data_IF_091313243658
#
_entry.id   IF_091313243658
#
_cell.length_a   1.000
_cell.length_b   1.000
_cell.length_c   1.000
_cell.angle_alpha   90.00
_cell.angle_beta   90.00
_cell.angle_gamma   90.00
#
_symmetry.space_group_name_H-M   'P 1'
#
loop_
_entity.id
_entity.type
_entity.pdbx_description
1 polymer ?
#
# COMPACT_ATOMS: atom_id res chain seq x y z
N UNK A 1 20.18 -12.01 -20.34
CA UNK A 1 19.64 -10.63 -19.75
C UNK A 1 20.28 -9.51 -18.85
N UNK A 2 20.78 -10.89 -17.47
CA UNK A 2 21.19 -10.20 -17.05
C UNK A 2 20.32 -8.86 -15.66
N UNK A 3 19.28 -9.00 -15.69
CA UNK A 3 17.99 -8.59 -14.94
C UNK A 3 17.16 -9.82 -13.90
N UNK A 4 17.77 -9.79 -12.87
CA UNK A 4 16.95 -10.73 -11.71
C UNK A 4 15.83 -9.99 -11.37
N UNK A 5 14.89 -10.47 -12.08
CA UNK A 5 13.45 -10.49 -12.00
C UNK A 5 12.66 -11.19 -10.44
N UNK A 6 13.35 -12.22 -9.54
CA UNK A 6 12.76 -12.52 -8.48
C UNK A 6 12.49 -13.71 -8.97
N UNK A 7 12.40 -14.75 -7.57
CA UNK A 7 11.50 -15.90 -8.05
C UNK A 7 10.01 -16.06 -7.47
N UNK A 8 9.19 -16.55 -8.39
CA UNK A 8 7.88 -16.37 -8.41
C UNK A 8 7.32 -17.30 -7.12
N UNK A 9 6.53 -16.48 -5.77
CA UNK A 9 6.10 -16.88 -5.09
C UNK A 9 4.60 -17.11 -5.06
N UNK A 10 4.05 -17.50 -3.92
CA UNK A 10 2.18 -17.53 -3.53
C UNK A 10 2.36 -16.64 -2.36
N UNK A 11 1.46 -15.63 -2.68
CA UNK A 11 1.33 -14.63 -1.65
C UNK A 11 0.15 -15.06 -0.59
N UNK A 12 -0.21 -15.93 -0.88
CA UNK A 12 -1.86 -16.59 0.14
C UNK A 12 -1.61 -16.72 1.69
N UNK A 13 -2.22 -16.48 2.69
CA UNK A 13 -2.00 -17.27 3.79
C UNK A 13 -2.12 -18.72 3.90
N UNK A 14 -1.26 -19.22 4.23
CA UNK A 14 -1.34 -20.89 4.59
C UNK A 14 -1.49 -21.47 5.82
N UNK A 15 -1.92 -22.20 6.43
CA UNK A 15 -2.07 -23.30 7.79
C UNK A 15 -1.79 -24.36 7.59
N UNK A 16 -1.23 -25.41 8.62
CA UNK A 16 -1.19 -26.67 8.35
C UNK A 16 -2.53 -26.91 9.15
N UNK A 17 -2.49 -28.07 8.61
CA UNK A 17 -3.51 -29.12 8.54
C UNK A 17 -3.45 -30.34 9.55
N UNK A 18 -2.41 -30.19 10.50
CA UNK A 18 -2.29 -31.33 11.40
C UNK A 18 -2.94 -32.01 12.50
N UNK A 19 -3.99 -30.50 13.02
CA UNK A 19 -4.97 -30.45 14.00
C UNK A 19 -6.28 -31.68 13.36
N UNK A 20 -6.71 -32.58 14.32
CA UNK A 20 -7.72 -33.62 13.74
C UNK A 20 -8.81 -32.65 14.26
N UNK A 21 -9.56 -31.77 14.54
CA UNK A 21 -10.29 -31.37 14.46
C UNK A 21 -10.42 -30.47 13.27
N UNK A 22 -9.32 -29.55 12.70
CA UNK A 22 -9.55 -28.91 11.55
C UNK A 22 -10.09 -29.88 10.41
N UNK A 23 -8.78 -30.84 10.56
CA UNK A 23 -9.18 -32.07 9.56
C UNK A 23 -10.62 -32.30 9.41
N UNK A 24 -11.48 -32.78 10.21
CA UNK A 24 -12.88 -33.08 10.53
C UNK A 24 -13.43 -31.64 9.75
N UNK A 25 -13.43 -30.83 10.27
CA UNK A 25 -14.33 -29.53 9.66
C UNK A 25 -13.30 -29.38 8.33
N UNK A 26 -12.91 -30.24 7.89
CA UNK A 26 -12.47 -29.46 6.45
C UNK A 26 -12.77 -30.61 5.58
N UNK A 27 -13.35 -31.92 6.08
CA UNK A 27 -13.88 -33.12 5.52
C UNK A 27 -12.76 -33.76 5.26
N UNK A 28 -11.75 -33.60 5.59
CA UNK A 28 -10.56 -34.26 4.68
C UNK A 28 -10.27 -36.11 5.08
N UNK A 29 -10.47 -36.36 3.78
CA UNK A 29 -10.27 -38.28 4.01
C UNK A 29 -9.09 -38.69 4.64
N UNK A 30 -9.31 -39.77 4.99
CA UNK A 30 -7.93 -40.31 5.80
C UNK A 30 -6.79 -40.82 4.41
N UNK A 31 -5.63 -40.19 4.94
CA UNK A 31 -4.27 -40.09 3.87
C UNK A 31 -4.30 -38.97 3.43
N UNK A 32 -5.24 -38.25 2.78
CA UNK A 32 -5.01 -36.31 2.32
C UNK A 32 -4.49 -35.89 3.08
N UNK A 33 -3.19 -35.36 2.64
CA UNK A 33 -2.50 -34.07 3.22
C UNK A 33 -2.56 -32.82 2.24
N UNK A 34 -2.11 -31.94 3.00
CA UNK A 34 -1.63 -30.44 2.76
C UNK A 34 -1.77 -29.44 3.25
N UNK A 35 -1.94 -28.06 2.89
CA UNK A 35 -2.33 -26.82 3.57
C UNK A 35 -3.31 -26.47 3.15
N UNK A 36 -4.28 -25.88 4.38
CA UNK A 36 -4.98 -25.11 4.22
C UNK A 36 -4.80 -23.79 3.80
N UNK A 37 -5.40 -23.13 3.02
CA UNK A 37 -5.80 -21.51 2.51
C UNK A 37 -6.49 -20.89 3.79
N UNK A 38 -5.76 -20.29 4.61
CA UNK A 38 -6.38 -19.57 5.35
C UNK A 38 -6.66 -18.04 5.33
N UNK A 39 -6.21 -17.34 4.09
CA UNK A 39 -6.75 -16.26 4.01
C UNK A 39 -6.32 -16.38 2.16
N UNK A 40 -6.66 -15.94 1.22
CA UNK A 40 -6.48 -16.02 -0.34
C UNK A 40 -5.77 -14.37 -0.49
N UNK A 41 -4.91 -14.51 -1.65
CA UNK A 41 -3.94 -13.19 -1.78
C UNK A 41 -4.76 -12.29 -2.38
N UNK A 42 -5.99 -12.57 -3.22
CA UNK A 42 -7.21 -11.73 -3.99
C UNK A 42 -8.52 -12.73 -3.13
N UNK A 43 -9.06 -11.29 -2.94
CA UNK A 43 -10.67 -11.73 -2.57
C UNK A 43 -11.55 -11.32 -3.52
N UNK A 44 -11.27 -11.43 -5.10
CA UNK A 44 -12.29 -11.73 -6.10
C UNK A 44 -12.68 -12.79 -6.45
N UNK A 45 -13.82 -12.93 -7.26
CA UNK A 45 -14.24 -13.90 -7.70
C UNK A 45 -13.67 -14.64 -9.03
N UNK A 46 -12.50 -14.19 -9.21
CA UNK A 46 -11.49 -14.54 -10.62
C UNK A 46 -10.77 -15.44 -9.68
N UNK A 47 -10.09 -14.98 -8.56
CA UNK A 47 -8.72 -15.49 -8.02
C UNK A 47 -9.45 -17.26 -7.94
N UNK A 48 -8.35 -17.88 -8.07
CA UNK A 48 -8.81 -19.25 -8.44
C UNK A 48 -8.60 -20.24 -6.42
N UNK A 49 -7.79 -19.51 -5.71
CA UNK A 49 -8.49 -20.22 -4.28
C UNK A 49 -8.95 -19.15 -3.41
N UNK A 50 -10.00 -19.76 -2.82
CA UNK A 50 -11.12 -19.21 -1.80
C UNK A 50 -9.99 -19.88 -0.09
N UNK A 51 -10.95 -18.80 0.53
CA UNK A 51 -10.69 -19.57 2.15
C UNK A 51 -11.08 -21.22 2.50
N UNK A 52 -10.67 -21.66 3.20
CA UNK A 52 -11.00 -23.37 3.51
C UNK A 52 -10.40 -24.21 2.44
N UNK A 53 -10.09 -23.97 0.95
CA UNK A 53 -9.43 -24.83 0.14
C UNK A 53 -7.79 -25.59 0.49
N UNK A 54 -7.82 -26.56 0.55
CA UNK A 54 -6.61 -27.49 1.00
C UNK A 54 -5.42 -27.60 -0.02
N UNK A 55 -4.83 -27.15 -0.48
CA UNK A 55 -3.69 -27.38 -1.73
C UNK A 55 -2.66 -28.80 -1.10
N UNK A 56 -3.03 -29.91 -1.93
CA UNK A 56 -2.73 -31.14 -1.40
C UNK A 56 -1.20 -31.28 -2.81
N UNK A 57 -0.99 -30.82 -3.87
CA UNK A 57 -0.46 -30.83 -5.05
C UNK A 57 0.09 -29.72 -5.13
N UNK A 58 1.39 -29.46 -5.83
CA UNK A 58 1.62 -28.27 -5.87
C UNK A 58 2.89 -29.05 -7.50
N UNK A 59 2.42 -28.71 -8.42
CA UNK A 59 3.03 -29.15 -10.32
C UNK A 59 2.99 -30.81 -10.03
N UNK A 60 1.83 -31.10 -9.67
CA UNK A 60 1.85 -32.83 -9.17
C UNK A 60 2.75 -33.66 -8.48
N UNK A 61 3.34 -32.74 -7.00
CA UNK A 61 4.20 -32.85 -6.37
C UNK A 61 3.14 -32.57 -4.56
N UNK A 62 2.85 -33.90 -4.01
CA UNK A 62 2.37 -34.26 -2.95
C UNK A 62 2.77 -33.36 -1.51
N UNK A 63 1.86 -32.34 -1.22
CA UNK A 63 2.31 -31.08 0.05
C UNK A 63 1.96 -32.07 1.01
N UNK A 64 2.69 -32.19 2.19
CA UNK A 64 2.15 -32.72 3.68
C UNK A 64 1.53 -31.93 4.20
N UNK A 65 0.91 -32.33 5.56
CA UNK A 65 -0.08 -31.29 6.59
C UNK A 65 1.17 -30.27 7.30
N UNK A 66 2.56 -30.82 7.27
CA UNK A 66 2.87 -29.79 7.52
C UNK A 66 3.69 -28.09 6.72
N UNK A 67 3.12 -28.55 5.63
CA UNK A 67 3.73 -27.87 4.92
C UNK A 67 4.78 -27.85 3.84
N UNK A 68 5.65 -29.17 4.07
CA UNK A 68 6.41 -29.22 3.42
C UNK A 68 6.36 -30.29 2.01
N UNK A 69 7.40 -30.33 1.02
CA UNK A 69 7.32 -31.42 0.04
C UNK A 69 8.71 -32.56 0.28
N UNK A 70 8.89 -33.74 0.26
CA UNK A 70 10.01 -34.72 -0.42
C UNK A 70 10.43 -34.24 -1.35
N UNK A 71 11.86 -34.08 -1.05
CA UNK A 71 12.93 -33.68 -2.48
C UNK A 71 13.96 -34.54 -2.67
N UNK A 72 14.11 -35.51 -1.57
CA UNK A 72 15.18 -36.62 -1.89
C UNK A 72 14.85 -38.02 -0.55
N UNK A 73 14.66 -38.04 -0.04
CA UNK A 73 14.52 -39.73 0.28
C UNK A 73 14.84 -39.18 1.83
N UNK A 74 15.72 -38.13 2.31
CA UNK A 74 16.04 -37.93 4.29
C UNK A 74 15.89 -36.24 3.34
N UNK A 75 15.15 -35.71 2.35
CA UNK A 75 15.10 -34.20 2.35
C UNK A 75 14.20 -33.88 2.05
N UNK A 76 13.43 -33.18 2.87
CA UNK A 76 12.25 -32.12 3.56
C UNK A 76 12.66 -30.61 3.01
N UNK A 77 11.78 -29.85 2.26
CA UNK A 77 11.62 -28.73 2.21
C UNK A 77 10.41 -27.69 2.01
N UNK A 78 10.21 -26.47 2.42
CA UNK A 78 8.92 -25.85 2.30
C UNK A 78 8.38 -26.23 1.19
N UNK A 79 7.09 -26.86 0.81
CA UNK A 79 6.32 -26.19 -0.50
C UNK A 79 6.53 -25.23 -1.24
N UNK A 80 6.60 -24.01 -0.64
CA UNK A 80 7.07 -22.23 -1.36
C UNK A 80 8.12 -22.81 -2.45
N UNK A 81 9.07 -23.74 -1.88
CA UNK A 81 10.25 -24.26 -2.94
C UNK A 81 9.34 -24.57 -4.49
N UNK A 82 8.77 -25.35 -4.17
CA UNK A 82 7.96 -26.02 -5.52
C UNK A 82 7.23 -24.95 -6.82
N UNK A 83 7.20 -23.75 -5.92
CA UNK A 83 6.94 -22.31 -6.66
C UNK A 83 7.49 -22.17 -7.99
N UNK A 84 9.16 -21.85 -7.34
CA UNK A 84 10.31 -21.94 -8.06
C UNK A 84 10.58 -22.87 -9.37
N UNK A 85 9.93 -24.11 -9.03
CA UNK A 85 10.22 -24.72 -9.97
C UNK A 85 9.13 -25.49 -10.62
N UNK A 86 8.15 -25.07 -10.45
CA UNK A 86 6.81 -25.59 -11.67
C UNK A 86 5.85 -24.48 -12.00
N UNK A 87 6.39 -22.88 -11.20
CA UNK A 87 5.63 -21.88 -11.97
C UNK A 87 6.00 -21.82 -13.21
N UNK A 88 5.23 -21.62 -14.44
CA UNK A 88 5.54 -21.17 -15.94
C UNK A 88 4.68 -19.80 -16.25
N UNK A 89 5.32 -19.13 -16.59
CA UNK A 89 4.01 -17.58 -17.32
C UNK A 89 3.77 -17.42 -16.82
N UNK A 90 4.27 -17.33 -14.98
CA UNK A 90 3.57 -16.31 -14.05
C UNK A 90 2.38 -17.22 -13.17
N UNK A 91 2.78 -18.34 -14.38
CA UNK A 91 1.18 -19.57 -13.49
C UNK A 91 1.65 -20.95 -12.79
N UNK A 92 1.11 -21.11 -11.67
CA UNK A 92 1.55 -22.59 -10.45
C UNK A 92 0.23 -23.48 -10.65
N UNK A 93 0.45 -24.40 -11.56
CA UNK A 93 -0.60 -25.84 -11.49
C UNK A 93 -0.64 -26.17 -9.93
N UNK A 94 -2.05 -26.56 -9.23
CA UNK A 94 -2.04 -26.83 -8.05
C UNK A 94 -2.94 -27.72 -8.02
N UNK A 95 -3.18 -28.66 -6.91
CA UNK A 95 -4.24 -29.77 -6.84
C UNK A 95 -4.92 -29.01 -5.60
N UNK A 96 -5.95 -28.57 -5.58
CA UNK A 96 -6.96 -28.30 -4.24
C UNK A 96 -7.92 -29.65 -3.80
N UNK A 97 -8.21 -29.65 -2.24
CA UNK A 97 -9.86 -30.23 -1.96
C UNK A 97 -10.90 -29.04 -1.81
N UNK A 98 -11.56 -29.33 -2.39
CA UNK A 98 -13.13 -28.01 -1.89
C UNK A 98 -13.86 -28.49 -1.62
N UNK A 99 -14.97 -28.50 -0.83
CA UNK A 99 -16.26 -28.88 -1.56
C UNK A 99 -16.13 -30.86 -1.22
N UNK A 100 -15.21 -31.59 -0.69
CA UNK A 100 -15.04 -32.68 -0.88
C UNK A 100 -14.74 -33.83 -1.90
N UNK A 101 -14.30 -32.66 -2.87
CA UNK A 101 -13.55 -32.98 -3.88
C UNK A 101 -12.30 -32.22 -4.67
N UNK A 102 -11.03 -33.16 -5.16
CA UNK A 102 -10.01 -32.47 -5.45
C UNK A 102 -10.69 -32.04 -7.25
N UNK A 103 -10.09 -30.72 -7.20
CA UNK A 103 -9.92 -29.48 -8.44
C UNK A 103 -8.90 -29.35 -8.65
N UNK A 104 -8.34 -29.01 -9.67
CA UNK A 104 -7.27 -28.69 -10.61
C UNK A 104 -7.40 -26.94 -10.68
N UNK A 105 -6.16 -26.28 -9.88
CA UNK A 105 -6.44 -24.59 -10.44
C UNK A 105 -5.11 -24.09 -10.68
N UNK A 106 -5.40 -23.19 -11.68
CA UNK A 106 -3.85 -22.63 -12.03
C UNK A 106 -3.44 -21.26 -10.94
N UNK A 107 -3.09 -21.05 -10.36
CA UNK A 107 -2.62 -20.18 -9.30
C UNK A 107 -1.79 -18.78 -9.79
N UNK A 108 -2.30 -17.71 -10.22
CA UNK A 108 -1.09 -16.77 -10.54
C UNK A 108 0.04 -16.66 -9.67
N UNK A 109 0.94 -16.26 -9.80
CA UNK A 109 2.44 -16.55 -9.30
C UNK A 109 2.87 -14.95 -9.95
N UNK A 110 3.60 -14.05 -8.72
CA UNK A 110 4.10 -12.76 -8.84
C UNK A 110 5.51 -13.15 -8.30
N UNK A 111 6.39 -12.73 -8.96
CA UNK A 111 7.70 -12.33 -7.98
C UNK A 111 7.77 -11.37 -7.03
N UNK A 112 7.04 -10.54 -7.07
CA UNK A 112 6.99 -9.47 -5.92
C UNK A 112 5.64 -9.17 -5.51
N UNK A 113 5.10 -9.30 -4.23
CA UNK A 113 4.41 -8.89 -3.33
C UNK A 113 3.66 -7.26 -3.86
N UNK A 114 2.03 -7.20 -4.13
CA UNK A 114 1.86 -5.80 -4.50
C UNK A 114 1.79 -5.10 -2.49
N UNK A 115 1.90 -4.28 -2.43
CA UNK A 115 2.01 -3.51 -1.40
C UNK A 115 1.78 -1.92 -1.58
N UNK A 116 0.77 -1.70 -0.36
CA UNK A 116 0.69 0.08 -0.27
C UNK A 116 1.79 0.97 -0.34
N UNK A 117 2.48 -0.01 0.42
CA UNK A 117 4.12 0.97 0.62
C UNK A 117 5.30 0.14 -0.03
N UNK A 118 5.45 0.67 -0.95
CA UNK A 118 6.03 -0.38 -2.01
C UNK A 118 7.65 0.07 -1.82
N UNK A 119 8.55 -0.97 -1.91
CA UNK A 119 10.16 -0.92 -1.81
C UNK A 119 10.15 0.31 -3.62
N UNK A 120 10.86 1.30 -3.05
CA UNK A 120 11.81 1.79 -4.76
C UNK A 120 12.27 1.13 -5.30
N UNK A 121 13.67 -0.12 -5.03
CA UNK A 121 13.95 -0.73 -6.07
C UNK A 121 14.84 0.29 -7.21
N UNK A 122 15.78 0.77 -6.49
CA UNK A 122 16.48 1.37 -6.91
C UNK A 122 16.08 3.30 -7.90
N UNK A 123 14.73 3.09 -7.91
CA UNK A 123 14.04 4.41 -8.19
C UNK A 123 14.44 5.53 -7.01
N UNK A 124 14.22 7.07 -7.95
CA UNK A 124 14.09 7.97 -6.68
C UNK A 124 12.80 8.32 -6.28
N UNK A 125 12.46 8.73 -4.66
CA UNK A 125 11.63 8.95 -3.61
C UNK A 125 10.61 9.90 -5.01
N UNK A 126 9.72 9.68 -4.90
CA UNK A 126 8.66 10.72 -5.67
C UNK A 126 8.80 12.33 -4.25
N UNK A 127 8.26 13.10 -4.84
CA UNK A 127 7.66 14.29 -3.89
C UNK A 127 6.85 15.41 -4.64
N UNK A 128 6.22 16.11 -3.90
CA UNK A 128 5.68 17.44 -3.93
C UNK A 128 6.13 18.86 -2.99
N UNK A 129 6.13 19.71 -3.49
CA UNK A 129 6.43 20.66 -2.26
C UNK A 129 5.53 21.68 -2.14
N UNK A 130 4.56 21.99 -1.24
CA UNK A 130 3.41 22.64 -1.33
C UNK A 130 3.54 23.62 0.24
N UNK A 131 3.74 25.22 0.26
CA UNK A 131 3.84 25.68 1.25
C UNK A 131 5.14 25.08 1.90
N UNK A 132 4.96 24.86 3.42
CA UNK A 132 5.88 24.05 4.22
C UNK A 132 6.43 23.04 4.29
N UNK A 133 5.05 22.37 3.53
CA UNK A 133 5.55 20.58 3.18
C UNK A 133 6.20 20.08 2.03
N UNK A 134 6.50 18.71 2.20
CA UNK A 134 7.38 18.08 1.70
C UNK A 134 6.17 16.64 1.36
N UNK A 135 5.59 16.72 0.84
CA UNK A 135 4.79 15.78 0.75
C UNK A 135 5.45 14.36 -0.31
N UNK A 136 5.62 13.14 -0.18
CA UNK A 136 5.94 11.65 -0.31
C UNK A 136 5.26 10.74 -0.72
N UNK A 137 5.49 9.88 -1.53
CA UNK A 137 4.82 8.42 -1.38
C UNK A 137 5.85 7.87 0.10
N UNK A 138 5.01 7.30 0.74
CA UNK A 138 5.81 6.46 1.55
C UNK A 138 6.45 5.09 1.13
N UNK A 139 7.56 5.18 1.40
CA UNK A 139 8.31 3.76 1.18
C UNK A 139 8.82 2.62 1.60
N UNK A 140 9.15 1.49 1.93
CA UNK A 140 9.50 0.58 2.87
C UNK A 140 11.05 1.30 3.46
N UNK A 141 11.61 1.29 1.87
CA UNK A 141 13.11 1.87 2.19
C UNK A 141 12.80 3.38 3.35
N UNK A 142 12.20 4.15 3.68
CA UNK A 142 11.77 5.23 3.94
C UNK A 142 11.97 4.57 5.71
N UNK A 143 10.83 4.03 5.57
CA UNK A 143 10.48 2.95 6.79
C UNK A 143 11.40 2.30 7.74
N UNK A 144 12.33 1.43 7.01
CA UNK A 144 13.78 0.62 7.52
C UNK A 144 14.63 1.91 7.98
N UNK A 145 14.87 2.72 7.05
CA UNK A 145 15.72 3.73 7.85
C UNK A 145 15.35 4.66 9.24
N UNK A 146 13.84 4.56 9.48
CA UNK A 146 13.59 5.09 10.19
C UNK A 146 13.28 3.97 11.41
N UNK A 147 13.09 3.02 11.31
CA UNK A 147 13.70 1.47 12.17
C UNK A 147 15.13 1.47 13.01
N UNK A 148 16.16 1.67 11.62
CA UNK A 148 17.32 1.59 12.26
C UNK A 148 17.76 2.64 13.04
N UNK A 149 17.05 4.13 13.00
CA UNK A 149 17.54 4.70 13.53
C UNK A 149 17.27 4.80 15.69
N UNK A 150 18.40 3.94 16.34
CA UNK A 150 18.19 3.32 17.57
C UNK A 150 17.79 5.10 18.48
N UNK A 151 17.93 6.06 17.82
CA UNK A 151 16.95 7.08 18.68
C UNK A 151 15.46 7.11 19.35
N UNK A 152 15.10 7.50 20.42
CA UNK A 152 13.61 7.47 21.00
C UNK A 152 12.21 7.95 20.29
N UNK A 153 12.36 8.34 19.24
CA UNK A 153 11.68 8.55 18.20
C UNK A 153 11.23 7.33 17.39
N UNK A 154 11.82 6.40 17.80
CA UNK A 154 11.43 4.73 16.96
C UNK A 154 10.12 4.22 17.85
N UNK A 155 9.93 5.13 19.59
CA UNK A 155 8.83 4.85 20.26
C UNK A 155 7.33 4.89 20.08
N UNK A 156 7.69 6.15 19.44
CA UNK A 156 6.45 6.95 18.58
C UNK A 156 5.92 6.09 17.17
N UNK A 157 6.26 5.35 16.33
CA UNK A 157 5.95 4.53 15.88
C UNK A 157 5.07 3.04 16.43
N UNK A 158 5.48 3.19 17.37
CA UNK A 158 4.54 1.89 18.50
C UNK A 158 3.92 1.94 19.16
N UNK A 159 3.28 3.43 19.24
CA UNK A 159 2.33 3.68 20.24
C UNK A 159 1.06 4.26 19.04
N UNK A 160 1.14 4.08 17.86
CA UNK A 160 0.19 4.76 17.31
C UNK A 160 -0.63 3.79 16.00
N UNK A 161 -2.14 3.56 15.97
CA UNK A 161 -2.68 3.34 15.02
C UNK A 161 -2.28 4.35 13.63
N UNK A 162 -0.68 4.68 13.57
CA UNK A 162 -0.21 5.12 12.28
C UNK A 162 -0.45 4.26 10.91
N UNK A 163 -1.43 4.69 10.20
CA UNK A 163 -1.38 3.86 8.83
C UNK A 163 0.14 3.32 8.44
N UNK A 164 1.14 4.24 8.54
CA UNK A 164 2.76 3.27 8.09
C UNK A 164 3.30 2.36 9.03
N UNK A 165 2.45 2.22 10.21
CA UNK A 165 2.68 0.91 10.63
C UNK A 165 1.46 -0.34 10.44
N UNK A 166 0.30 -0.01 10.75
CA UNK A 166 -1.04 -0.72 10.29
C UNK A 166 -1.08 -1.33 8.82
N UNK A 167 -0.79 -0.55 8.07
CA UNK A 167 -1.26 -0.78 6.41
C UNK A 167 0.60 -1.35 5.99
N UNK A 168 1.44 -1.24 6.66
CA UNK A 168 3.25 -1.57 6.20
C UNK A 168 3.15 -2.60 4.87
N UNK A 169 2.34 -3.65 5.55
CA UNK A 169 2.09 -5.08 4.58
C UNK A 169 0.87 -5.16 4.00
N UNK A 170 -0.06 -4.26 3.65
CA UNK A 170 -1.12 -4.59 2.98
C UNK A 170 -0.83 -4.07 1.73
N UNK A 171 -1.74 -5.05 0.81
CA UNK A 171 -2.05 -4.73 -0.27
C UNK A 171 -3.07 -3.14 -0.28
N UNK A 172 -2.56 -2.65 -2.03
CA UNK A 172 -3.26 -1.71 -2.18
C UNK A 172 -5.04 -1.99 -2.33
N UNK A 173 -6.13 -1.16 -1.47
CA UNK A 173 -7.32 -1.14 -1.53
C UNK A 173 -8.22 -1.23 -2.49
N UNK A 174 -7.31 -0.49 -3.45
CA UNK A 174 -7.74 -0.45 -4.99
C UNK A 174 -6.29 -0.20 -5.95
N UNK A 175 -6.98 0.16 -7.07
CA UNK A 175 -5.88 0.16 -7.96
C UNK A 175 -5.26 1.34 -8.26
N UNK A 176 -3.70 1.55 -7.71
CA UNK A 176 -2.96 3.12 -7.81
C UNK A 176 -3.03 3.61 -6.55
N UNK A 177 -3.65 2.67 -5.10
CA UNK A 177 -3.82 3.46 -3.92
C UNK A 177 -2.29 3.93 -3.90
N UNK A 178 -1.70 4.85 -3.13
CA UNK A 178 -0.59 5.02 -2.44
C UNK A 178 -1.03 5.89 -0.85
N UNK A 179 0.11 5.70 0.23
CA UNK A 179 0.14 6.43 1.54
C UNK A 179 1.22 7.42 1.27
N UNK A 180 0.67 8.90 1.16
CA UNK A 180 1.39 9.97 0.80
C UNK A 180 1.30 10.68 2.36
N UNK A 181 2.57 10.73 2.48
CA UNK A 181 3.42 11.47 3.73
C UNK A 181 3.72 12.99 3.79
N UNK A 182 3.89 13.14 4.93
CA UNK A 182 4.94 14.24 5.33
C UNK A 182 6.77 14.27 5.51
N UNK A 183 7.14 14.12 5.01
CA UNK A 183 8.58 13.12 4.53
C UNK A 183 9.45 13.77 5.00
N UNK A 184 9.54 15.11 5.55
CA UNK A 184 10.47 15.65 6.44
C UNK A 184 9.63 16.67 7.29
N UNK A 185 10.57 17.54 8.43
CA UNK A 185 10.06 18.46 8.82
C UNK A 185 9.49 19.88 8.15
N UNK A 186 8.76 20.58 8.93
CA UNK A 186 8.01 21.51 8.07
C UNK A 186 9.65 22.68 7.73
N UNK A 187 9.41 23.06 6.46
CA UNK A 187 9.88 24.33 6.31
C UNK A 187 9.74 25.42 7.17
N UNK A 188 10.64 26.06 7.98
CA UNK A 188 10.24 27.33 8.64
C UNK A 188 9.55 28.21 8.06
N UNK A 189 8.96 28.68 8.45
CA UNK A 189 7.71 29.92 7.82
C UNK A 189 6.86 30.49 8.55
N UNK A 190 6.30 31.90 9.03
CA UNK A 190 5.60 32.35 9.18
C UNK A 190 4.13 31.59 9.44
N UNK A 191 3.42 31.20 8.03
CA UNK A 191 2.49 30.45 8.19
C UNK A 191 2.01 29.15 8.42
N UNK A 192 3.28 28.67 9.15
CA UNK A 192 3.06 27.64 10.77
C UNK A 192 2.96 27.94 11.59
N UNK A 193 3.06 28.66 12.28
CA UNK A 193 2.79 29.41 13.32
C UNK A 193 1.62 28.52 14.28
N UNK A 194 1.45 28.29 15.32
CA UNK A 194 0.39 27.87 16.24
C UNK A 194 0.35 26.23 15.66
N UNK A 195 0.72 25.77 14.55
CA UNK A 195 1.07 24.68 14.28
C UNK A 195 1.87 23.77 14.95
N UNK A 196 1.64 22.21 15.02
CA UNK A 196 2.17 21.41 15.77
C UNK A 196 2.96 20.69 14.13
N UNK A 197 4.18 20.07 14.22
CA UNK A 197 4.91 19.59 12.86
C UNK A 197 4.44 18.36 12.77
N UNK A 198 3.27 17.85 11.32
CA UNK A 198 3.44 16.92 11.23
C UNK A 198 3.89 15.46 10.47
N UNK A 199 5.18 16.06 10.81
CA UNK A 199 6.53 15.02 10.04
C UNK A 199 5.91 13.44 10.53
N UNK A 200 6.09 12.78 9.05
CA UNK A 200 5.61 11.34 9.21
C UNK A 200 4.11 11.26 9.33
N UNK A 201 3.09 12.39 9.45
CA UNK A 201 1.69 12.37 8.97
C UNK A 201 1.56 11.85 7.78
N UNK A 202 0.53 10.97 8.11
CA UNK A 202 -0.17 10.36 6.48
C UNK A 202 -1.04 11.48 6.82
N UNK A 203 -0.94 12.00 5.23
CA UNK A 203 -1.96 12.92 4.45
C UNK A 203 -3.46 11.86 4.19
N UNK A 204 -4.83 12.20 4.72
CA UNK A 204 -5.89 11.40 4.85
C UNK A 204 -6.88 12.71 3.49
N UNK A 205 -7.31 13.71 3.96
CA UNK A 205 -7.90 14.25 3.13
C UNK A 205 -7.03 15.92 2.60
N UNK A 206 -7.74 16.09 1.43
CA UNK A 206 -7.55 17.80 1.36
C UNK A 206 -8.74 18.43 0.91
N UNK A 207 -9.19 19.50 1.46
CA UNK A 207 -10.45 20.20 1.49
C UNK A 207 -11.83 19.08 1.38
N UNK A 208 -11.53 18.39 2.46
CA UNK A 208 -12.40 17.06 2.53
C UNK A 208 -12.19 15.86 0.80
N UNK A 209 -11.52 16.07 0.50
CA UNK A 209 -11.78 15.20 -0.70
C UNK A 209 -10.19 14.43 -0.31
N UNK A 210 -10.69 12.88 -0.05
CA UNK A 210 -9.86 11.79 0.67
C UNK A 210 -8.74 11.82 -1.27
N UNK A 211 -7.34 11.89 -0.01
CA UNK A 211 -5.93 11.33 -1.00
C UNK A 211 -5.56 9.84 -1.63
N UNK A 212 -6.04 9.58 -2.53
CA UNK A 212 -5.67 8.29 -3.34
C UNK A 212 -4.04 7.79 -3.32
N UNK A 213 -3.51 9.00 -3.77
CA UNK A 213 -2.05 8.43 -4.11
C UNK A 213 -1.58 10.34 -4.47
N UNK A 214 -0.04 10.12 -4.44
CA UNK A 214 0.40 11.72 -4.61
C UNK A 214 0.19 12.52 -6.15
N UNK A 215 -0.07 11.72 -6.92
CA UNK A 215 -0.89 12.62 -8.13
C UNK A 215 -2.02 12.94 -8.05
N UNK A 216 -2.76 12.27 -7.07
CA UNK A 216 -3.84 13.00 -6.73
C UNK A 216 -4.29 13.62 -6.15
N UNK A 217 -3.47 14.38 -4.77
CA UNK A 217 -2.79 15.28 -4.23
C UNK A 217 -2.79 16.33 -5.05
N UNK A 218 -1.48 16.52 -5.87
CA UNK A 218 -1.32 17.21 -6.99
C UNK A 218 -2.73 18.02 -7.55
N UNK A 219 -3.45 16.98 -8.71
CA UNK A 219 -4.72 17.16 -9.08
C UNK A 219 -5.47 18.06 -7.93
N UNK A 220 -5.67 17.89 -6.90
CA UNK A 220 -6.68 18.33 -6.15
C UNK A 220 -5.84 19.87 -5.68
N UNK A 221 -4.80 19.90 -5.68
CA UNK A 221 -3.97 21.48 -5.54
C UNK A 221 -4.16 22.29 -6.71
N UNK A 222 -4.01 21.83 -7.63
CA UNK A 222 -3.96 22.54 -8.77
C UNK A 222 -4.79 23.15 -9.34
N UNK A 223 -6.21 21.77 -8.94
CA UNK A 223 -7.71 21.95 -9.62
C UNK A 223 -8.50 23.15 -8.67
N UNK A 224 -7.99 23.11 -7.13
CA UNK A 224 -8.54 23.90 -6.15
C UNK A 224 -8.88 25.47 -6.17
N UNK A 225 -9.90 25.86 -5.99
CA UNK A 225 -9.83 27.34 -6.18
C UNK A 225 -10.07 28.23 -4.92
N UNK A 226 -10.59 27.80 -4.05
CA UNK A 226 -11.50 28.01 -2.52
C UNK A 226 -10.18 28.40 -2.16
N UNK A 227 -10.55 29.40 -1.53
CA UNK A 227 -9.60 30.75 -0.77
C UNK A 227 -9.01 30.13 0.28
N UNK A 228 -9.14 28.87 1.12
CA UNK A 228 -8.30 27.97 2.08
C UNK A 228 -8.25 27.01 1.53
N UNK A 229 -7.15 26.37 2.16
CA UNK A 229 -6.89 25.00 1.73
C UNK A 229 -6.09 24.34 3.27
N UNK A 230 -7.12 22.68 3.54
CA UNK A 230 -7.08 22.18 4.71
C UNK A 230 -6.55 21.24 4.32
N UNK A 231 -5.66 20.69 5.04
CA UNK A 231 -5.24 19.57 5.25
C UNK A 231 -5.13 18.80 6.41
N UNK A 232 -5.62 17.17 5.94
CA UNK A 232 -6.18 16.72 7.49
C UNK A 232 -5.32 15.25 7.30
N UNK A 233 -4.72 15.23 8.50
CA UNK A 233 -3.87 14.02 8.85
C UNK A 233 -4.97 12.89 9.31
N UNK A 234 -4.48 11.29 9.04
CA UNK A 234 -4.90 10.27 9.59
C UNK A 234 -4.19 10.29 10.87
N UNK A 235 -5.21 9.72 11.91
CA UNK A 235 -4.68 10.01 13.22
C UNK A 235 -3.89 8.65 13.35
N UNK A 236 -2.57 8.98 14.53
CA UNK A 236 -1.85 8.52 14.75
C UNK A 236 -1.71 8.51 16.02
N UNK A 237 -2.66 7.83 16.73
CA UNK A 237 -2.69 7.53 18.12
C UNK A 237 -3.14 8.46 19.11
N UNK A 238 -3.14 8.86 20.16
CA UNK A 238 -3.86 10.09 21.29
C UNK A 238 -3.49 11.24 20.62
N UNK A 239 -2.57 11.27 20.20
CA UNK A 239 -1.97 12.91 19.31
C UNK A 239 -2.40 13.40 18.22
N UNK A 240 -3.11 14.35 18.11
CA UNK A 240 -3.88 14.91 17.05
C UNK A 240 -4.76 14.10 15.72
N UNK A 241 -5.83 14.55 15.48
CA UNK A 241 -6.51 14.92 14.32
C UNK A 241 -6.41 16.34 13.88
N UNK A 242 -5.08 17.02 13.89
CA UNK A 242 -4.73 17.99 13.44
C UNK A 242 -5.20 18.33 12.12
N UNK A 243 -6.07 19.40 11.82
CA UNK A 243 -6.40 19.63 10.68
C UNK A 243 -5.41 21.30 10.22
N UNK A 244 -4.72 21.23 9.42
CA UNK A 244 -3.80 22.44 9.42
C UNK A 244 -4.96 23.65 8.13
N UNK A 245 -4.90 24.80 8.12
CA UNK A 245 -5.70 25.44 7.02
C UNK A 245 -4.98 26.53 6.90
N UNK A 246 -4.27 26.68 5.57
CA UNK A 246 -4.06 27.66 5.20
C UNK A 246 -4.83 28.51 4.31
N UNK A 247 -4.62 30.05 4.13
CA UNK A 247 -5.43 31.10 2.66
C UNK A 247 -4.14 30.47 1.34
N UNK A 248 -4.81 30.26 0.63
CA UNK A 248 -4.33 29.71 -1.11
C UNK A 248 -3.16 30.42 -1.23
N UNK A 249 -3.24 32.08 -0.88
CA UNK A 249 -2.18 32.73 -1.46
C UNK A 249 -1.29 32.66 -0.90
N UNK A 250 -1.21 32.61 0.78
CA UNK A 250 -0.49 32.26 1.23
C UNK A 250 0.35 31.43 0.86
N UNK A 251 0.07 30.17 1.04
CA UNK A 251 0.74 29.03 0.40
C UNK A 251 1.05 29.09 -0.16
N UNK A 252 0.64 29.28 -1.79
CA UNK A 252 1.43 29.51 -2.85
C UNK A 252 2.82 30.54 -2.53
N UNK A 253 2.32 31.85 -1.83
CA UNK A 253 3.71 32.93 -1.65
C UNK A 253 4.86 32.00 -1.09
N UNK A 254 4.61 31.46 0.12
CA UNK A 254 5.35 30.51 0.99
C UNK A 254 6.00 29.77 0.07
N UNK A 255 5.26 28.84 -0.72
CA UNK A 255 5.93 27.54 -1.51
C UNK A 255 6.83 28.82 -2.26
N UNK A 256 7.25 29.81 -3.37
CA UNK A 256 7.73 30.43 -4.10
C UNK A 256 8.99 30.59 -2.93
N UNK A 257 8.75 31.33 -2.19
CA UNK A 257 10.32 31.73 -1.00
C UNK A 257 10.57 30.21 -0.58
N UNK A 258 9.82 29.50 -0.04
CA UNK A 258 10.36 28.33 0.35
C UNK A 258 11.39 27.97 -0.46
N UNK A 259 11.15 27.91 -2.13
CA UNK A 259 12.11 27.47 -2.82
C UNK A 259 13.18 28.04 -3.35
N UNK A 260 12.72 29.16 -3.40
CA UNK A 260 14.28 29.94 -3.68
C UNK A 260 15.40 30.47 -2.60
N UNK A 261 14.53 30.37 -1.48
CA UNK A 261 15.61 30.66 -0.54
C UNK A 261 16.30 29.18 0.09
N UNK A 262 15.93 28.04 -0.08
CA UNK A 262 16.31 26.49 0.06
C UNK A 262 17.27 26.17 -1.76
N UNK A 263 16.94 27.17 -2.51
CA UNK A 263 17.76 26.75 -3.71
C UNK A 263 17.16 25.45 -4.75
N UNK A 264 15.60 25.37 -3.91
CA UNK A 264 15.10 24.41 -5.13
C UNK A 264 14.43 24.53 -5.79
N UNK A 265 15.03 24.00 -7.60
CA UNK A 265 14.89 24.46 -8.64
C UNK A 265 12.77 23.85 -8.66
N UNK A 266 12.83 22.69 -8.55
CA UNK A 266 11.20 22.36 -9.05
C UNK A 266 10.70 21.67 -7.74
N UNK A 267 9.50 21.96 -7.34
CA UNK A 267 8.22 21.89 -6.60
C UNK A 267 8.26 20.25 -6.29
N UNK A 268 8.68 19.42 -7.31
CA UNK A 268 8.08 18.30 -8.02
C UNK A 268 9.25 17.60 -8.49
N UNK A 269 8.68 15.88 -8.64
CA UNK A 269 10.11 14.97 -9.01
C UNK A 269 9.23 15.09 -10.41
N UNK A 270 10.21 14.25 -11.71
CA UNK A 270 9.87 14.37 -12.81
C UNK A 270 8.71 13.67 -13.39
N UNK A 271 8.26 12.81 -12.79
CA UNK A 271 7.26 12.12 -12.86
C UNK A 271 5.39 13.07 -12.89
N UNK A 272 5.56 14.29 -11.87
CA UNK A 272 4.64 14.85 -11.57
C UNK A 272 4.44 16.22 -12.67
N UNK A 273 5.33 16.56 -13.11
CA UNK A 273 6.26 17.64 -14.28
C UNK A 273 4.50 18.11 -14.74
N UNK A 274 4.58 17.17 -15.91
CA UNK A 274 3.52 17.36 -16.77
C UNK A 274 2.39 17.65 -16.34
N UNK A 275 1.80 16.92 -15.22
CA UNK A 275 0.30 17.01 -14.65
C UNK A 275 0.37 18.48 -13.53
N UNK A 276 1.83 18.66 -13.45
CA UNK A 276 1.19 20.30 -12.52
C UNK A 276 1.37 21.49 -13.23
N UNK A 277 2.20 21.02 -14.11
CA UNK A 277 2.54 22.19 -15.83
C UNK A 277 1.41 22.36 -16.86
N UNK A 278 0.38 20.76 -16.58
CA UNK A 278 -0.87 21.01 -17.13
C UNK A 278 -1.92 22.26 -17.19
N UNK A 279 -2.66 22.89 -17.50
CA UNK A 279 -3.76 23.63 -18.04
C UNK A 279 -5.09 23.36 -16.60
N UNK A 280 -5.37 23.87 -16.30
CA UNK A 280 -6.15 23.88 -14.86
C UNK A 280 -7.46 23.05 -15.90
N UNK A 281 -7.94 21.83 -15.30
CA UNK A 281 -9.23 21.58 -16.07
C UNK A 281 -10.73 22.44 -15.35
N UNK A 282 -11.12 23.13 -16.56
CA UNK A 282 -12.03 24.21 -16.04
C UNK A 282 -13.40 22.84 -15.54
N UNK A 283 -13.75 23.37 -14.60
CA UNK A 283 -15.05 22.70 -13.78
C UNK A 283 -16.01 23.42 -14.28
N UNK A 284 -17.25 22.14 -15.02
CA UNK A 284 -18.10 22.92 -15.94
C UNK A 284 -18.77 23.35 -14.40
N UNK A 285 -19.50 25.23 -14.73
CA UNK A 285 -20.03 25.21 -13.93
C UNK A 285 -21.34 24.85 -13.70
N UNK A 286 -21.69 24.21 -12.31
CA UNK A 286 -22.82 23.26 -11.96
C UNK A 286 -23.78 24.48 -11.98
N UNK A 287 -24.93 23.96 -12.74
CA UNK A 287 -25.84 24.78 -13.09
C UNK A 287 -26.61 25.49 -11.88
N UNK A 288 -27.18 26.46 -12.16
CA UNK A 288 -27.58 27.10 -10.78
C UNK A 288 -29.03 26.72 -9.88
N UNK A 289 -28.99 26.14 -8.82
CA UNK A 289 -29.84 25.68 -7.80
C UNK A 289 -31.17 26.46 -7.96
N UNK A 290 -32.35 26.25 -8.51
CA UNK A 290 -33.48 26.86 -8.87
C UNK A 290 -33.70 26.78 -7.42
N UNK A 291 -33.66 28.03 -6.61
CA UNK A 291 -34.83 27.97 -5.15
C UNK A 291 -35.88 28.29 -6.13
N UNK A 292 -36.62 26.88 -5.45
CA UNK A 292 -38.07 27.45 -5.62
C UNK A 292 -38.89 28.29 -4.41
N UNK A 293 -39.10 29.55 -4.64
CA UNK A 293 -39.91 30.22 -3.93
C UNK A 293 -41.17 29.76 -3.39
N UNK A 294 -41.58 29.23 -1.71
CA UNK A 294 -42.82 29.05 -1.36
C UNK A 294 -43.64 30.14 -1.48
N UNK A 295 -44.52 30.04 -2.58
CA UNK A 295 -46.01 30.82 -2.43
C UNK A 295 -46.63 30.52 -1.57
#
# INVERSE_FOLDING_TARGET
DGVYDGKPQTHDLIQTVENEALRQRLGLPKGLSGVMVAQPYRDDDAYPLKEWDVITHIGGTPVDSDGKVAVRYDLRLSASYLAQKFAKNGVLPLTIYRDGKLAQVSLPVTTRRELVIPYLLNSNPRYFIVGPFVFSQTTQDYLERLGNQRSSSAGSFGRAASPLVTRRYDRPAFDGEELVMVASPLFPHRITQGYDDPNRGVLSEVNNIRVRNLRHLVEILRDSHDQQISFKFASAGVLTHETMVFNRSDLIEATSKILEENGIRYPYSADLRTMWEAPEKQVPKSAKVFCCNPG
#
